data_IF_501339849467
#
_entry.id   IF_501339849467
#
_cell.length_a   1.000
_cell.length_b   1.000
_cell.length_c   1.000
_cell.angle_alpha   90.00
_cell.angle_beta   90.00
_cell.angle_gamma   90.00
#
_symmetry.space_group_name_H-M   'P 1'
#
loop_
_entity.id
_entity.type
_entity.pdbx_description
1 polymer ?
#
# COMPACT_ATOMS: atom_id res chain seq x y z
N UNK A 1 -0.50 14.57 -3.32
CA UNK A 1 0.18 13.60 -4.47
C UNK A 1 -1.20 13.21 -4.98
N UNK A 2 -0.86 13.36 -6.30
CA UNK A 2 -1.77 12.94 -7.52
C UNK A 2 -1.93 11.42 -7.53
N UNK A 3 -3.12 10.74 -8.04
CA UNK A 3 -3.56 9.40 -8.13
C UNK A 3 -2.23 9.27 -9.22
N UNK A 4 -1.83 10.01 -10.92
CA UNK A 4 -0.99 9.74 -11.43
C UNK A 4 0.77 9.87 -11.17
N UNK A 5 1.15 10.40 -10.08
CA UNK A 5 1.88 10.27 -9.78
C UNK A 5 2.08 9.44 -8.78
N UNK A 6 1.15 8.86 -8.18
CA UNK A 6 1.13 7.36 -6.96
C UNK A 6 1.09 5.87 -8.47
N UNK A 7 0.42 6.38 -9.81
CA UNK A 7 0.85 4.95 -10.46
C UNK A 7 2.91 5.03 -11.14
N UNK A 8 2.87 6.19 -11.21
CA UNK A 8 4.21 6.18 -11.55
C UNK A 8 5.42 5.75 -10.66
N UNK A 9 4.98 6.18 -9.55
CA UNK A 9 6.12 5.62 -8.11
C UNK A 9 6.06 4.47 -8.12
N UNK A 10 5.25 3.60 -8.49
CA UNK A 10 5.21 2.19 -8.39
C UNK A 10 5.98 1.32 -9.54
N UNK A 11 6.50 2.21 -10.77
CA UNK A 11 7.52 1.72 -11.26
C UNK A 11 8.72 1.92 -10.84
N UNK A 12 8.97 2.43 -9.87
CA UNK A 12 10.29 2.48 -8.69
C UNK A 12 10.56 0.86 -8.50
N UNK A 13 11.70 0.97 -7.25
CA UNK A 13 12.22 -0.07 -6.42
C UNK A 13 11.67 -0.28 -4.82
N UNK A 14 11.32 0.96 -4.33
CA UNK A 14 11.13 1.72 -3.07
C UNK A 14 10.01 2.37 -3.14
N UNK A 15 9.04 2.02 -2.27
CA UNK A 15 8.08 3.31 -2.16
C UNK A 15 8.66 4.59 -1.49
N UNK A 16 8.29 5.60 -1.91
CA UNK A 16 8.68 7.02 -1.65
C UNK A 16 8.69 7.07 0.42
N UNK A 17 9.20 7.73 0.92
CA UNK A 17 9.29 8.08 2.40
C UNK A 17 8.05 8.74 2.63
N UNK A 18 7.97 9.69 1.45
CA UNK A 18 6.76 10.61 1.80
C UNK A 18 5.57 10.39 1.97
N UNK A 19 5.08 8.68 1.68
CA UNK A 19 3.74 8.38 1.55
C UNK A 19 3.52 7.92 2.91
N UNK A 20 2.45 8.06 3.29
CA UNK A 20 1.45 7.31 4.23
C UNK A 20 1.99 6.04 3.99
N UNK A 21 2.04 5.46 5.30
CA UNK A 21 2.22 4.12 5.32
C UNK A 21 0.84 3.16 4.90
N UNK A 22 -0.36 3.45 4.62
CA UNK A 22 -1.03 2.64 3.86
C UNK A 22 -0.81 2.67 2.14
N UNK A 23 -0.59 3.87 1.58
CA UNK A 23 -0.09 3.63 0.67
C UNK A 23 1.65 3.24 0.08
N UNK A 24 1.99 3.37 1.25
CA UNK A 24 3.10 1.95 0.61
C UNK A 24 2.40 0.95 0.50
N UNK A 25 1.61 0.57 1.33
CA UNK A 25 1.42 -1.25 1.41
C UNK A 25 0.83 -1.29 0.01
N UNK A 26 -0.26 -0.25 -0.19
CA UNK A 26 -0.83 -0.31 -1.74
C UNK A 26 0.14 -0.55 -2.87
N UNK A 27 1.69 0.50 -2.56
CA UNK A 27 2.12 0.06 -3.20
C UNK A 27 3.20 -1.20 -3.67
N UNK A 28 3.66 -2.24 -2.32
CA UNK A 28 4.16 -3.27 -2.16
C UNK A 28 2.98 -4.30 -2.37
N UNK A 29 1.48 -4.14 -2.42
CA UNK A 29 0.46 -4.81 -3.33
C UNK A 29 0.93 -4.61 -4.51
N UNK A 30 0.73 -3.48 -5.58
CA UNK A 30 0.94 -3.07 -6.71
C UNK A 30 2.33 -3.67 -7.26
N UNK A 31 2.97 -4.10 -6.79
CA UNK A 31 4.63 -4.96 -6.55
C UNK A 31 4.28 -6.59 -7.26
N UNK A 32 3.35 -6.95 -6.36
CA UNK A 32 3.06 -8.43 -6.11
C UNK A 32 3.55 -8.64 -4.81
N UNK A 33 3.73 -7.62 -3.88
CA UNK A 33 4.24 -8.17 -2.40
C UNK A 33 3.37 -7.77 -1.69
N UNK A 34 2.37 -8.88 -1.40
CA UNK A 34 1.31 -8.81 -0.66
C UNK A 34 1.70 -9.44 0.91
N UNK A 35 2.22 -9.94 0.98
CA UNK A 35 2.65 -9.86 2.64
C UNK A 35 3.59 -8.80 3.36
N UNK A 36 4.33 -7.77 2.64
CA UNK A 36 4.49 -6.60 2.78
C UNK A 36 3.39 -5.59 2.66
N UNK A 37 2.78 -5.51 2.10
CA UNK A 37 1.25 -4.69 1.80
C UNK A 37 0.19 -5.09 3.03
N UNK A 38 0.42 -6.49 3.57
CA UNK A 38 -0.41 -6.68 4.46
C UNK A 38 0.55 -6.55 5.83
N UNK A 39 1.78 -6.92 6.10
CA UNK A 39 2.30 -6.47 7.46
C UNK A 39 1.94 -4.69 7.49
N UNK A 40 2.02 -3.88 7.25
CA UNK A 40 2.42 -2.48 7.06
C UNK A 40 0.53 -2.34 7.50
N UNK A 41 -0.20 -3.17 6.94
CA UNK A 41 -1.74 -2.80 7.21
C UNK A 41 -2.16 -3.12 8.64
N UNK A 42 -2.14 -4.70 8.98
CA UNK A 42 -1.98 -5.10 9.59
C UNK A 42 -2.00 -3.99 11.20
N UNK A 43 -1.27 -3.27 11.09
CA UNK A 43 -0.59 -2.88 12.21
C UNK A 43 -1.50 -1.26 12.16
N UNK A 44 -2.26 -0.97 11.51
CA UNK A 44 -3.03 0.58 11.46
C UNK A 44 -4.06 -0.05 11.95
N UNK A 45 -4.85 0.73 12.90
CA UNK A 45 -6.13 0.61 13.66
C UNK A 45 -6.58 1.92 13.01
N UNK A 46 -7.28 1.89 11.81
CA UNK A 46 -8.21 2.64 11.23
C UNK A 46 -9.36 1.77 9.92
N UNK A 47 -10.49 3.02 10.02
CA UNK A 47 -11.50 2.29 8.57
C UNK A 47 -10.68 1.94 7.33
N UNK A 48 -9.60 2.86 7.11
CA UNK A 48 -8.95 3.08 5.98
C UNK A 48 -7.84 1.87 6.04
N UNK A 49 -6.89 1.57 6.88
CA UNK A 49 -6.62 0.51 6.97
C UNK A 49 -7.47 -1.45 6.59
N UNK A 50 -8.30 -1.27 7.63
CA UNK A 50 -9.60 -2.55 7.28
C UNK A 50 -9.80 -2.65 6.13
N UNK A 51 -10.06 -1.47 5.52
CA UNK A 51 -10.76 -1.25 3.84
C UNK A 51 -9.45 -2.10 3.16
N UNK A 52 -8.26 -1.44 3.06
CA UNK A 52 -7.08 -2.00 2.69
C UNK A 52 -6.91 -3.79 3.05
N UNK A 53 -6.96 -3.97 4.05
CA UNK A 53 -6.93 -5.33 4.48
C UNK A 53 -7.84 -5.85 3.99
N UNK A 54 -9.24 -5.89 4.01
CA UNK A 54 -10.01 -7.04 3.33
C UNK A 54 -10.21 -6.85 1.81
N UNK A 55 -9.56 -5.95 1.42
CA UNK A 55 -9.55 -6.17 -0.09
C UNK A 55 -8.09 -6.72 -0.33
N UNK A 56 -6.65 -6.80 0.29
CA UNK A 56 -5.77 -8.01 0.50
C UNK A 56 -6.15 -9.33 0.47
N UNK A 57 -7.10 -9.38 1.50
CA UNK A 57 -7.05 -11.09 1.55
C UNK A 57 -8.37 -11.38 0.70
N UNK A 58 -9.00 -10.79 -0.64
CA UNK A 58 -10.29 -11.09 -1.37
C UNK A 58 -9.13 -11.85 -2.39
N UNK A 59 -7.87 -10.99 -3.04
CA UNK A 59 -7.28 -11.32 -3.90
C UNK A 59 -7.10 -12.51 -3.75
#
# INVERSE_FOLDING_TARGET
MTFDQYKKSVGGHKPDNLLSQLLQALWWDAKGQWDQAHNITQEIHSNEAAAVHAYLHRK
#
